data_IF_267970810335
#
_entry.id   IF_267970810335
#
_cell.length_a   1.000
_cell.length_b   1.000
_cell.length_c   1.000
_cell.angle_alpha   90.00
_cell.angle_beta   90.00
_cell.angle_gamma   90.00
#
_symmetry.space_group_name_H-M   'P 1'
#
loop_
_entity.id
_entity.type
_entity.pdbx_description
1 polymer ?
#
# COMPACT_ATOMS: atom_id res chain seq x y z
N UNK A 1 11.93 60.94 -34.88
CA UNK A 1 10.63 59.89 -34.95
C UNK A 1 10.83 59.01 -34.10
N UNK A 2 10.06 58.75 -33.06
CA UNK A 2 10.96 57.67 -32.03
C UNK A 2 10.01 56.22 -32.75
N UNK A 3 11.30 55.48 -32.41
CA UNK A 3 11.03 53.95 -33.01
C UNK A 3 10.61 53.15 -31.53
N UNK A 4 9.17 52.76 -31.54
CA UNK A 4 8.58 51.49 -30.29
C UNK A 4 9.43 50.59 -30.49
N UNK A 5 9.73 49.76 -29.51
CA UNK A 5 9.89 48.67 -29.07
C UNK A 5 8.76 47.78 -28.78
N UNK A 6 8.52 46.78 -29.45
CA UNK A 6 7.46 45.04 -28.72
C UNK A 6 8.07 44.20 -29.09
N UNK A 7 9.35 43.57 -28.11
CA UNK A 7 9.11 42.36 -27.79
C UNK A 7 8.21 41.74 -27.06
N UNK A 8 7.83 40.91 -27.60
CA UNK A 8 6.08 40.10 -27.21
C UNK A 8 7.32 38.83 -26.58
N UNK A 9 8.02 38.37 -25.18
CA UNK A 9 8.23 37.71 -24.56
C UNK A 9 6.85 36.58 -24.27
N UNK A 10 7.05 35.43 -25.12
CA UNK A 10 5.81 34.35 -24.95
C UNK A 10 6.54 33.31 -24.08
N UNK A 11 6.10 33.53 -22.61
CA UNK A 11 6.49 32.73 -21.86
C UNK A 11 5.61 30.77 -22.17
N UNK A 12 6.08 30.88 -22.81
CA UNK A 12 5.21 29.02 -22.84
C UNK A 12 5.65 28.21 -21.33
N UNK A 13 4.30 28.07 -20.40
CA UNK A 13 4.77 27.12 -19.76
C UNK A 13 4.71 25.61 -20.36
N UNK A 14 5.98 25.38 -19.80
CA UNK A 14 6.06 23.64 -20.21
C UNK A 14 5.12 23.38 -18.39
N UNK A 15 4.16 23.05 -19.21
CA UNK A 15 3.30 21.65 -18.17
C UNK A 15 3.39 20.50 -18.50
N UNK A 16 4.78 20.16 -16.98
CA UNK A 16 5.30 18.74 -17.08
C UNK A 16 4.35 17.95 -16.58
N UNK A 17 3.74 16.89 -17.42
CA UNK A 17 2.79 16.51 -17.35
C UNK A 17 3.59 14.91 -16.68
N UNK A 18 3.72 15.24 -15.52
CA UNK A 18 3.80 13.66 -14.78
C UNK A 18 2.82 13.06 -14.75
N UNK A 19 2.65 12.43 -15.28
CA UNK A 19 1.85 10.82 -15.79
C UNK A 19 2.66 10.31 -14.19
N UNK A 20 1.45 10.13 -13.15
CA UNK A 20 1.37 9.63 -11.95
C UNK A 20 1.93 7.99 -12.19
N UNK A 21 2.85 7.61 -12.38
CA UNK A 21 3.23 6.03 -12.80
C UNK A 21 2.55 5.26 -11.61
N UNK A 22 1.66 4.36 -12.46
CA UNK A 22 1.60 3.42 -11.33
C UNK A 22 2.94 2.33 -10.41
N UNK A 23 3.35 2.69 -11.08
CA UNK A 23 4.99 1.82 -10.29
C UNK A 23 5.42 2.70 -9.12
N UNK A 24 5.01 3.72 -8.66
CA UNK A 24 5.36 4.83 -7.42
C UNK A 24 5.25 4.00 -6.19
N UNK A 25 3.71 3.51 -5.74
CA UNK A 25 3.38 2.81 -4.90
C UNK A 25 3.76 1.77 -4.70
N UNK A 26 3.96 0.70 -5.63
CA UNK A 26 4.24 -0.57 -5.80
C UNK A 26 5.80 -1.27 -4.86
N UNK A 27 6.26 0.51 -4.86
CA UNK A 27 7.87 0.69 -4.31
C UNK A 27 7.94 0.58 -2.81
N UNK A 28 6.76 1.08 -2.01
CA UNK A 28 6.45 1.69 -1.26
C UNK A 28 5.45 0.85 -0.20
N UNK A 29 4.71 0.32 -0.93
CA UNK A 29 3.50 -0.87 -0.12
C UNK A 29 4.38 -2.16 -0.23
N UNK A 30 3.36 -3.24 0.78
CA UNK A 30 3.52 -4.37 0.74
C UNK A 30 2.77 -5.29 1.86
N UNK A 31 2.39 -6.41 1.81
CA UNK A 31 1.84 -7.54 2.51
C UNK A 31 2.28 -7.39 3.81
N UNK A 32 1.36 -7.40 4.79
CA UNK A 32 1.69 -7.78 6.40
C UNK A 32 0.90 -8.85 6.51
N UNK A 33 1.58 -10.51 6.79
CA UNK A 33 1.08 -11.62 7.47
C UNK A 33 1.52 -12.06 8.93
N UNK A 34 0.71 -12.63 9.35
CA UNK A 34 1.37 -13.38 10.89
C UNK A 34 1.26 -14.51 11.16
N UNK A 35 1.51 -15.04 12.00
CA UNK A 35 1.61 -16.69 12.10
C UNK A 35 2.06 -16.86 13.48
N UNK A 36 1.33 -17.56 14.66
CA UNK A 36 1.43 -17.47 16.12
C UNK A 36 2.59 -16.28 16.33
N UNK A 37 4.00 -16.13 16.67
CA UNK A 37 4.47 -14.61 17.20
C UNK A 37 5.55 -14.57 15.91
N UNK A 38 5.23 -15.27 14.50
CA UNK A 38 6.10 -14.64 13.25
C UNK A 38 5.23 -13.92 12.68
N UNK A 39 5.79 -12.61 12.31
CA UNK A 39 5.18 -10.85 11.58
C UNK A 39 5.80 -11.02 10.64
N UNK A 40 5.58 -11.17 9.31
CA UNK A 40 6.07 -11.17 8.20
C UNK A 40 5.50 -10.01 6.98
N UNK A 41 6.60 -9.23 6.49
CA UNK A 41 6.31 -8.14 5.25
C UNK A 41 6.67 -8.93 4.30
N UNK A 42 5.70 -9.01 3.11
CA UNK A 42 5.93 -9.29 1.45
C UNK A 42 6.23 -8.28 1.01
N UNK A 43 6.70 -7.82 0.69
CA UNK A 43 6.87 -6.47 -0.73
C UNK A 43 8.28 -6.45 -1.47
N UNK A 44 7.49 -5.58 -3.00
CA UNK A 44 8.60 -5.84 -4.13
C UNK A 44 9.79 -5.24 -3.94
N UNK A 45 10.08 -4.30 -2.90
CA UNK A 45 11.58 -3.62 -2.81
C UNK A 45 12.54 -4.62 -2.24
N UNK A 46 13.73 -4.57 -2.99
CA UNK A 46 14.86 -5.23 -2.47
C UNK A 46 15.47 -5.27 -1.47
N UNK A 47 15.36 -4.03 -0.61
CA UNK A 47 16.43 -3.82 -0.18
C UNK A 47 16.01 -3.20 1.43
N UNK A 48 15.25 -3.30 2.05
CA UNK A 48 14.68 -2.74 3.13
C UNK A 48 16.00 -3.10 4.28
N UNK A 49 16.93 -2.19 4.95
CA UNK A 49 17.38 -2.75 6.17
C UNK A 49 17.11 -3.32 7.15
N UNK A 50 17.89 -4.37 8.04
CA UNK A 50 17.49 -4.47 8.96
C UNK A 50 17.12 -3.08 10.61
N UNK A 51 16.77 -2.84 11.18
CA UNK A 51 16.14 -1.43 11.83
C UNK A 51 15.40 -0.66 11.21
N UNK A 52 15.12 -1.04 10.15
CA UNK A 52 13.79 0.03 9.34
C UNK A 52 13.01 0.10 9.44
N UNK A 53 11.48 1.14 10.34
CA UNK A 53 10.56 0.84 10.34
C UNK A 53 9.52 0.93 9.36
N UNK A 54 8.51 -0.23 9.42
CA UNK A 54 7.60 0.12 8.59
C UNK A 54 5.88 0.10 8.98
N UNK A 55 5.39 1.46 8.77
CA UNK A 55 3.72 1.47 9.23
C UNK A 55 2.79 0.27 8.40
N UNK A 56 2.25 -0.62 9.78
CA UNK A 56 1.40 -1.48 9.40
C UNK A 56 0.11 -0.92 9.06
N UNK A 57 -0.55 -0.86 8.61
CA UNK A 57 -2.06 -0.20 8.53
C UNK A 57 -2.98 -1.68 8.07
N UNK A 58 -3.86 -2.07 9.95
CA UNK A 58 -4.76 -2.82 10.03
C UNK A 58 -5.73 -2.47 9.33
N UNK A 59 -6.83 -3.48 8.89
CA UNK A 59 -7.33 -3.00 7.56
C UNK A 59 -9.06 -3.35 8.29
N UNK A 60 -9.11 -3.85 9.45
CA UNK A 60 -10.56 -4.72 10.30
C UNK A 60 -10.94 -2.40 10.56
N UNK A 61 -12.21 -2.85 10.86
CA UNK A 61 -12.84 -1.30 11.43
C UNK A 61 -12.87 -1.44 12.79
N UNK A 62 -12.29 -0.04 13.69
CA UNK A 62 -12.04 0.99 13.12
C UNK A 62 -10.45 0.34 12.74
N UNK A 63 -9.99 1.03 11.71
CA UNK A 63 -8.62 0.76 11.50
C UNK A 63 -7.65 1.44 12.25
N UNK A 64 -6.25 0.55 12.55
CA UNK A 64 -5.38 0.93 13.26
C UNK A 64 -4.25 1.50 12.65
N UNK A 65 -3.16 2.15 12.64
CA UNK A 65 -1.54 2.13 12.66
C UNK A 65 -0.49 1.58 13.72
N UNK A 66 0.49 0.37 13.03
CA UNK A 66 0.97 0.13 14.34
C UNK A 66 2.75 -0.24 13.53
N UNK A 67 3.39 0.35 13.96
CA UNK A 67 4.99 0.69 13.84
C UNK A 67 5.47 -0.83 13.98
N UNK A 68 6.17 -1.66 12.87
CA UNK A 68 7.19 -3.05 13.10
C UNK A 68 8.67 -2.63 12.76
N UNK A 69 9.79 -3.12 12.93
CA UNK A 69 11.22 -2.81 12.32
C UNK A 69 11.39 -4.27 12.02
N UNK A 70 12.11 -3.60 10.90
CA UNK A 70 12.71 -5.12 10.14
C UNK A 70 13.97 -5.94 11.33
N UNK A 71 13.67 -7.17 11.29
CA UNK A 71 14.26 -8.07 12.27
C UNK A 71 15.43 -8.46 11.70
N UNK A 72 14.92 -9.19 10.18
CA UNK A 72 16.02 -10.10 9.38
C UNK A 72 15.39 -9.68 7.79
N UNK A 73 16.50 -9.82 6.33
CA UNK A 73 15.56 -9.96 5.49
C UNK A 73 15.77 -11.08 4.41
N UNK A 74 15.30 -11.19 3.80
CA UNK A 74 14.83 -12.77 2.95
C UNK A 74 15.16 -13.84 4.12
N UNK A 75 14.08 -13.67 4.96
CA UNK A 75 13.55 -14.88 6.33
C UNK A 75 12.89 -16.04 5.77
N UNK A 76 13.81 -17.16 5.87
CA UNK A 76 13.12 -19.13 5.69
C UNK A 76 11.77 -18.70 6.32
N UNK A 77 11.41 -18.30 7.42
CA UNK A 77 10.52 -18.72 7.82
C UNK A 77 8.98 -18.07 7.35
N UNK A 78 9.79 -16.64 7.25
CA UNK A 78 8.48 -15.68 6.45
C UNK A 78 8.20 -16.17 5.07
N UNK A 79 9.42 -16.72 4.01
CA UNK A 79 8.81 -17.26 3.05
C UNK A 79 8.13 -19.00 3.33
N UNK A 80 8.48 -19.52 4.01
CA UNK A 80 7.52 -20.60 4.47
C UNK A 80 5.93 -20.79 4.64
N UNK A 81 5.62 -19.20 5.24
CA UNK A 81 4.53 -19.16 5.47
C UNK A 81 3.38 -17.74 5.05
N UNK A 82 4.46 -17.55 4.06
CA UNK A 82 3.99 -17.07 2.63
C UNK A 82 3.65 -17.83 1.65
N UNK A 83 4.13 -18.21 1.20
CA UNK A 83 4.14 -19.62 0.20
C UNK A 83 2.51 -20.38 -0.45
N UNK A 84 2.14 -20.61 0.80
CA UNK A 84 0.56 -21.14 0.30
C UNK A 84 -0.34 -19.51 -0.07
N UNK A 85 -0.35 -18.46 0.17
CA UNK A 85 -0.72 -17.28 0.40
C UNK A 85 -0.55 -16.76 -1.73
N UNK A 86 0.55 -16.84 -2.06
CA UNK A 86 1.14 -17.06 -3.81
C UNK A 86 1.13 -15.14 -3.45
N UNK A 87 2.17 -14.94 -2.75
CA UNK A 87 2.48 -13.15 -2.81
C UNK A 87 3.66 -13.53 -3.59
N UNK A 88 4.01 -12.56 -3.78
CA UNK A 88 5.48 -12.41 -4.96
C UNK A 88 6.04 -11.51 -4.36
N UNK A 89 7.23 -11.22 -3.64
CA UNK A 89 8.43 -10.63 -3.19
C UNK A 89 9.19 -10.68 -2.54
N UNK A 90 10.30 -10.17 -1.80
CA UNK A 90 10.83 -10.43 -0.83
C UNK A 90 10.55 -10.27 0.56
N UNK A 91 10.66 -11.15 1.46
CA UNK A 91 10.72 -11.61 2.62
C UNK A 91 10.92 -10.98 3.96
N UNK A 92 10.38 -10.14 4.63
CA UNK A 92 11.06 -9.71 5.92
C UNK A 92 10.42 -10.15 7.36
N UNK A 93 11.19 -10.32 8.29
CA UNK A 93 11.11 -10.62 9.54
C UNK A 93 10.21 -9.35 9.97
N UNK A 94 9.29 -8.94 10.75
CA UNK A 94 9.08 -7.64 11.51
C UNK A 94 9.19 -7.98 13.07
N UNK A 95 9.79 -7.32 13.74
CA UNK A 95 9.41 -7.33 15.13
C UNK A 95 7.93 -6.14 15.39
N UNK A 96 6.91 -6.77 16.26
CA UNK A 96 5.57 -5.42 16.63
C UNK A 96 5.61 -5.05 18.12
N UNK A 97 5.51 -3.98 18.38
CA UNK A 97 5.67 -4.18 20.06
C UNK A 97 4.22 -4.68 20.34
N UNK A 98 3.99 -5.41 21.33
CA UNK A 98 2.72 -5.76 22.10
C UNK A 98 2.25 -7.28 21.30
N UNK A 99 1.45 -7.37 21.84
CA UNK A 99 1.26 -9.09 21.60
C UNK A 99 0.54 -9.28 20.20
N UNK A 100 1.33 -10.15 19.43
CA UNK A 100 0.95 -10.35 17.98
C UNK A 100 0.29 -10.91 17.62
N UNK A 101 -0.85 -11.54 19.10
CA UNK A 101 -2.52 -12.35 19.00
C UNK A 101 -3.38 -10.97 18.45
N UNK A 102 -3.03 -9.93 18.50
CA UNK A 102 -4.19 -8.80 17.97
C UNK A 102 -3.75 -8.23 16.57
N UNK A 103 -3.15 -8.93 15.94
CA UNK A 103 -2.52 -8.39 14.71
C UNK A 103 -3.85 -8.45 13.81
N UNK A 104 -4.48 -8.14 13.09
CA UNK A 104 -5.77 -8.13 12.09
C UNK A 104 -5.02 -8.55 10.74
N UNK A 105 -3.88 -9.73 10.57
CA UNK A 105 -3.65 -9.67 9.31
C UNK A 105 -5.00 -10.64 8.16
N UNK A 106 -4.63 -10.14 6.75
CA UNK A 106 -3.36 -9.36 6.52
C UNK A 106 -3.55 -7.84 6.03
N UNK A 107 -2.39 -7.33 6.37
CA UNK A 107 -2.44 -5.83 6.61
C UNK A 107 -1.37 -5.04 5.67
N UNK A 108 -1.36 -3.88 5.41
CA UNK A 108 -0.80 -2.84 4.18
C UNK A 108 0.44 -2.56 5.34
N UNK A 109 1.89 -3.00 4.76
CA UNK A 109 2.98 -2.19 5.25
C UNK A 109 3.60 -1.20 4.52
N UNK A 110 3.44 0.43 5.03
CA UNK A 110 3.94 1.16 4.05
C UNK A 110 5.43 1.43 4.55
N UNK A 111 6.37 1.49 3.61
CA UNK A 111 8.01 1.60 3.61
C UNK A 111 8.13 2.81 3.62
N UNK A 112 9.28 3.21 4.61
CA UNK A 112 10.16 4.76 4.00
C UNK A 112 9.00 5.90 4.31
N UNK A 113 7.65 5.55 5.33
CA UNK A 113 7.10 6.35 5.61
C UNK A 113 6.88 7.48 6.45
N UNK A 114 8.09 8.56 5.80
CA UNK A 114 8.13 10.27 6.25
C UNK A 114 6.56 10.72 6.35
N UNK A 115 5.69 10.37 5.57
CA UNK A 115 4.37 10.92 5.69
C UNK A 115 3.56 10.53 7.15
N UNK A 116 2.80 11.54 7.66
CA UNK A 116 1.58 11.84 8.66
C UNK A 116 0.40 10.18 8.36
N UNK A 117 0.85 9.35 8.86
CA UNK A 117 -0.55 8.71 8.64
C UNK A 117 -1.41 9.22 9.52
N UNK A 118 -2.70 9.30 9.48
CA UNK A 118 -3.94 9.78 10.30
C UNK A 118 -5.10 9.24 10.61
N UNK A 119 -5.59 9.12 11.14
CA UNK A 119 -6.98 8.46 11.45
C UNK A 119 -8.12 9.70 11.28
N UNK A 120 -9.33 9.25 10.10
CA UNK A 120 -10.26 10.12 10.13
C UNK A 120 -11.29 9.50 10.08
N UNK A 121 -12.06 9.60 11.59
CA UNK A 121 -13.26 8.92 11.58
C UNK A 121 -12.80 7.45 12.05
N UNK A 122 -13.19 6.45 11.15
CA UNK A 122 -12.74 5.24 11.19
C UNK A 122 -11.62 5.01 10.60
N UNK A 123 -11.08 5.51 9.91
CA UNK A 123 -10.29 5.09 8.50
C UNK A 123 -9.09 5.85 8.67
N UNK A 124 -8.01 5.16 8.55
CA UNK A 124 -6.82 5.59 8.47
C UNK A 124 -6.14 6.47 7.11
N UNK A 125 -5.73 7.33 6.57
CA UNK A 125 -5.16 8.13 5.50
C UNK A 125 -3.65 8.94 5.54
N UNK A 126 -3.18 8.52 4.54
CA UNK A 126 -2.24 9.88 4.18
C UNK A 126 -1.51 10.02 3.37
N UNK A 127 -1.09 11.26 2.51
CA UNK A 127 -0.59 11.10 1.23
C UNK A 127 1.01 10.47 1.19
N UNK A 128 0.28 9.37 -0.06
CA UNK A 128 2.00 8.06 0.49
C UNK A 128 2.76 8.55 -0.66
N UNK A 129 1.96 9.13 -1.84
CA UNK A 129 3.09 9.43 -3.15
C UNK A 129 3.62 10.61 -3.44
N UNK A 130 3.07 11.52 -2.21
CA UNK A 130 3.39 13.40 -2.30
C UNK A 130 3.02 14.06 -3.32
N UNK A 131 1.58 13.68 -3.94
CA UNK A 131 0.57 14.36 -4.71
C UNK A 131 -0.26 15.65 -3.97
N UNK A 132 -0.22 15.83 -2.69
CA UNK A 132 -1.20 16.58 -1.69
C UNK A 132 -2.56 15.41 -1.82
N UNK A 133 -2.62 14.42 -1.82
CA UNK A 133 -3.95 13.59 -1.88
C UNK A 133 -3.68 12.45 -1.20
N UNK A 134 -4.29 12.81 0.22
CA UNK A 134 -4.56 11.52 0.98
C UNK A 134 -4.93 10.10 0.10
N UNK A 135 -4.11 9.32 0.58
CA UNK A 135 -4.81 7.88 -0.01
C UNK A 135 -5.72 7.36 1.30
N UNK A 136 -6.16 6.38 0.75
CA UNK A 136 -6.88 5.59 1.63
C UNK A 136 -7.32 4.00 1.17
N UNK A 137 -6.93 3.34 2.50
CA UNK A 137 -7.10 2.03 2.53
C UNK A 137 -8.36 1.12 2.86
N UNK A 138 -7.97 -0.16 1.89
CA UNK A 138 -9.63 -0.89 2.06
C UNK A 138 -9.23 -2.63 1.87
N UNK A 139 -9.54 -3.13 2.31
CA UNK A 139 -9.90 -4.71 2.22
C UNK A 139 -11.16 -5.53 2.20
N UNK A 140 -11.20 -6.39 0.82
CA UNK A 140 -12.73 -6.82 0.59
C UNK A 140 -12.19 -8.25 0.68
N UNK A 141 -13.57 -9.11 0.62
CA UNK A 141 -13.02 -10.82 0.16
C UNK A 141 -13.37 -11.48 -0.82
N UNK A 142 -12.83 -11.68 -1.63
CA UNK A 142 -13.38 -12.26 -3.01
C UNK A 142 -14.32 -13.76 -2.43
N UNK A 143 -14.04 -14.75 -3.51
CA UNK A 143 -14.41 -16.03 -3.23
C UNK A 143 -13.15 -16.83 -2.18
N UNK A 144 -12.33 -16.65 -2.75
CA UNK A 144 -10.91 -17.39 -1.64
C UNK A 144 -9.54 -17.10 -1.55
N UNK A 145 -10.37 -15.16 -1.06
CA UNK A 145 -9.13 -14.55 -0.69
C UNK A 145 -9.50 -13.40 -0.08
N UNK A 146 -8.59 -12.52 0.04
CA UNK A 146 -8.88 -11.12 0.27
C UNK A 146 -7.97 -10.12 -0.45
N UNK A 147 -8.96 -9.08 -1.18
CA UNK A 147 -8.06 -8.17 -2.04
C UNK A 147 -7.82 -6.51 -0.91
N UNK A 148 -6.50 -6.38 -0.82
CA UNK A 148 -6.18 -5.53 -0.35
C UNK A 148 -5.91 -3.97 -1.29
N UNK A 149 -6.14 -3.19 -1.32
CA UNK A 149 -6.48 -1.95 -2.06
C UNK A 149 -5.79 -0.69 -1.42
N UNK A 150 -4.88 0.16 -2.09
CA UNK A 150 -4.74 1.57 -1.85
C UNK A 150 -5.61 2.63 -2.92
N UNK A 151 -5.93 3.67 -2.55
CA UNK A 151 -6.96 4.66 -3.30
C UNK A 151 -6.47 5.96 -3.55
N UNK A 152 -5.84 6.65 -4.48
CA UNK A 152 -5.68 7.96 -4.19
C UNK A 152 -7.37 8.90 -3.69
N UNK A 153 -7.65 9.53 -2.88
CA UNK A 153 -8.54 10.12 -2.29
C UNK A 153 -9.95 9.02 -1.59
N UNK A 154 -11.13 9.02 -1.55
CA UNK A 154 -11.84 8.18 -1.24
C UNK A 154 -11.71 6.61 -1.39
N UNK A 155 -11.70 5.31 -1.29
CA UNK A 155 -11.87 4.41 -1.95
C UNK A 155 -13.14 4.23 -2.77
N UNK A 156 -13.24 3.21 -3.20
CA UNK A 156 -13.96 2.74 -4.38
C UNK A 156 -14.60 4.30 -5.43
N UNK A 157 -14.25 5.22 -4.89
CA UNK A 157 -14.53 6.46 -5.80
C UNK A 157 -13.54 7.08 -6.38
N UNK A 158 -12.11 7.01 -5.54
CA UNK A 158 -11.36 7.90 -6.15
C UNK A 158 -10.26 6.68 -7.19
N UNK A 159 -9.10 6.72 -7.90
CA UNK A 159 -8.30 6.28 -8.23
C UNK A 159 -7.69 4.77 -7.62
N UNK A 160 -7.81 4.01 -8.10
CA UNK A 160 -7.10 3.16 -7.16
C UNK A 160 -5.39 2.63 -7.25
N UNK A 161 -4.55 2.89 -6.53
CA UNK A 161 -2.83 2.94 -6.80
C UNK A 161 -2.41 2.41 -6.73
N UNK A 162 -2.92 0.93 -6.16
CA UNK A 162 -2.33 -0.24 -5.68
C UNK A 162 -2.84 -1.21 -5.54
N UNK A 163 -3.03 -2.59 -5.57
CA UNK A 163 -3.80 -3.68 -5.42
C UNK A 163 -3.03 -4.73 -4.86
N UNK A 164 -3.27 -5.77 -4.13
CA UNK A 164 -2.34 -7.31 -4.36
C UNK A 164 -3.66 -8.22 -3.36
N UNK A 165 -3.32 -9.06 -3.72
CA UNK A 165 -4.42 -10.43 -3.67
C UNK A 165 -3.51 -11.16 -2.83
N UNK A 166 -4.57 -11.82 -1.58
CA UNK A 166 -4.26 -12.46 -0.63
C UNK A 166 -4.74 -13.85 -0.99
N UNK A 167 -4.96 -14.95 -1.04
CA UNK A 167 -5.28 -16.69 -1.18
C UNK A 167 -5.19 -17.28 0.25
N UNK A 168 -6.44 -17.53 0.47
CA UNK A 168 -6.79 -17.88 1.89
C UNK A 168 -6.39 -19.17 2.04
N UNK A 169 -6.74 -20.53 0.81
CA UNK A 169 -6.61 -21.72 0.31
C UNK A 169 -7.96 -22.46 1.26
N UNK A 170 -8.84 -21.51 1.11
CA UNK A 170 -10.36 -22.03 1.44
C UNK A 170 -11.50 -20.60 0.93
N UNK A 171 -12.72 -21.26 0.52
CA UNK A 171 -13.61 -20.56 0.20
C UNK A 171 -14.23 -19.76 1.20
N UNK A 172 -14.60 -18.50 1.16
CA UNK A 172 -15.59 -17.23 1.83
C UNK A 172 -16.46 -16.62 1.34
N UNK A 173 -17.00 -16.05 1.54
CA UNK A 173 -18.24 -15.26 0.96
C UNK A 173 -17.42 -13.88 0.63
N UNK A 174 -17.68 -13.39 -0.33
CA UNK A 174 -17.37 -12.39 -1.31
C UNK A 174 -18.24 -11.11 -0.60
N UNK A 175 -17.13 -9.95 -0.59
CA UNK A 175 -17.69 -8.90 0.00
C UNK A 175 -17.18 -7.62 -0.82
N UNK A 176 -16.48 -8.21 -1.93
CA UNK A 176 -15.67 -7.17 -3.06
C UNK A 176 -16.51 -6.61 -3.60
N UNK A 177 -16.71 -5.37 -4.26
CA UNK A 177 -17.31 -4.99 -5.72
C UNK A 177 -16.51 -5.12 -6.76
N UNK A 178 -17.23 -4.73 -8.30
CA UNK A 178 -16.31 -5.32 -9.20
C UNK A 178 -15.15 -4.29 -9.55
N UNK A 179 -14.99 -2.74 -8.87
CA UNK A 179 -13.93 -1.86 -9.41
C UNK A 179 -12.88 -2.41 -8.11
N UNK A 180 -13.01 -2.96 -7.04
CA UNK A 180 -11.72 -3.94 -6.30
C UNK A 180 -11.06 -5.09 -7.08
N UNK A 181 -11.72 -5.83 -8.10
CA UNK A 181 -11.49 -6.96 -8.48
C UNK A 181 -11.17 -6.88 -9.85
N UNK A 182 -11.59 -6.50 -11.08
CA UNK A 182 -11.05 -5.76 -12.44
C UNK A 182 -10.07 -5.08 -12.23
N UNK A 183 -8.86 -5.26 -13.02
CA UNK A 183 -7.56 -4.56 -13.00
C UNK A 183 -7.84 -3.12 -13.55
N UNK A 184 -7.06 -2.35 -13.17
CA UNK A 184 -7.70 -0.84 -14.08
C UNK A 184 -7.04 -1.01 -15.21
N UNK A 185 -6.95 -1.70 -16.32
CA UNK A 185 -6.52 -2.05 -17.47
C UNK A 185 -8.09 -2.13 -18.12
N UNK A 186 -8.78 -3.04 -17.79
CA UNK A 186 -10.19 -3.73 -18.20
C UNK A 186 -11.63 -2.70 -17.73
N UNK A 187 -10.67 -1.91 -17.40
CA UNK A 187 -11.91 -0.62 -16.90
C UNK A 187 -11.82 0.41 -18.29
N UNK A 188 -11.83 -0.29 -19.77
CA UNK A 188 -11.57 0.44 -20.44
C UNK A 188 -13.06 0.84 -21.62
#
# INVERSE_FOLDING_TARGET
>A
MKRVFLIVAGLMLAFDSQFAMAGSLDRKLGIVVAKENLVCLIASVASLNIGSQVNLVLLSVPQKVVTGTVMSVSDRKCTEISKPHNIPGKYYRLSVPNNHTQLSVPAIGILNSSNQLRRVGLRVVGDLDGDGIEESFRSCTSSEGFHLTVWSGRALTGTRKWHSYYYLGYDVEPTCTTIEVKDNNDLK
#
